data_IF_374074413013
#
_entry.id   IF_374074413013
#
_cell.length_a   1.000
_cell.length_b   1.000
_cell.length_c   1.000
_cell.angle_alpha   90.00
_cell.angle_beta   90.00
_cell.angle_gamma   90.00
#
_symmetry.space_group_name_H-M   'P 1'
#
loop_
_entity.id
_entity.type
_entity.pdbx_description
1 polymer ?
#
# COMPACT_ATOMS: atom_id res chain seq x y z
N UNK A 1 22.43 -4.53 23.20
CA UNK A 1 22.45 -4.11 21.72
C UNK A 1 22.24 -5.15 20.44
N UNK A 2 21.09 -5.40 19.92
CA UNK A 2 21.05 -6.00 19.40
C UNK A 2 22.21 -5.56 17.78
N UNK A 3 23.00 -6.33 16.97
CA UNK A 3 23.94 -6.08 16.06
C UNK A 3 23.57 -6.49 14.96
N UNK A 4 24.00 -5.59 14.24
CA UNK A 4 23.44 -6.02 12.40
C UNK A 4 23.69 -7.35 11.97
N UNK A 5 24.82 -8.10 12.32
CA UNK A 5 24.88 -8.90 12.05
C UNK A 5 23.82 -10.35 12.38
N UNK A 6 23.24 -9.89 13.97
CA UNK A 6 22.88 -10.63 14.26
C UNK A 6 20.80 -10.88 13.48
N UNK A 7 20.53 -9.16 13.43
CA UNK A 7 19.52 -9.18 12.43
C UNK A 7 19.89 -9.83 11.61
N UNK A 8 20.46 -9.64 10.30
CA UNK A 8 20.86 -10.33 9.04
C UNK A 8 20.76 -11.47 9.24
N UNK A 9 21.54 -12.55 10.03
CA UNK A 9 21.66 -13.63 10.13
C UNK A 9 20.11 -14.29 10.54
N UNK A 10 19.39 -13.79 11.00
CA UNK A 10 18.00 -14.40 11.25
C UNK A 10 17.46 -13.90 10.50
N UNK A 11 17.09 -12.63 9.48
CA UNK A 11 16.48 -12.78 8.28
C UNK A 11 17.00 -13.20 7.14
N UNK A 12 17.78 -13.78 6.98
CA UNK A 12 18.40 -14.50 5.50
C UNK A 12 18.10 -16.02 6.29
N UNK A 13 17.84 -16.86 6.99
CA UNK A 13 17.40 -17.96 7.45
C UNK A 13 16.23 -18.59 6.24
N UNK A 14 15.54 -18.37 5.39
CA UNK A 14 14.44 -18.86 4.69
C UNK A 14 15.43 -19.25 3.09
N UNK A 15 16.19 -18.36 2.98
CA UNK A 15 17.11 -17.86 1.65
C UNK A 15 18.46 -18.83 1.68
N UNK A 16 18.87 -19.12 3.04
CA UNK A 16 19.89 -19.21 3.32
C UNK A 16 20.42 -20.97 2.63
N UNK A 17 21.58 -21.17 2.18
CA UNK A 17 22.15 -22.28 1.03
C UNK A 17 21.63 -21.91 -0.30
N UNK A 18 21.07 -20.85 -0.92
CA UNK A 18 20.56 -20.54 -1.97
C UNK A 18 21.54 -19.83 -3.10
N UNK A 19 22.78 -19.29 -2.97
CA UNK A 19 23.64 -18.94 -4.11
C UNK A 19 22.91 -17.05 -3.89
N UNK A 20 22.32 -17.05 -3.42
CA UNK A 20 21.30 -15.39 -3.69
C UNK A 20 22.35 -13.93 -3.22
N UNK A 21 22.56 -13.13 -3.57
CA UNK A 21 23.03 -11.88 -3.20
C UNK A 21 22.37 -11.26 -1.98
N UNK A 22 22.51 -10.73 -1.00
CA UNK A 22 22.29 -9.42 0.32
C UNK A 22 22.69 -8.09 -0.35
N UNK A 23 21.97 -7.58 -0.38
CA UNK A 23 22.12 -5.89 -0.67
C UNK A 23 21.49 -5.49 0.97
N UNK A 24 23.06 -4.43 1.70
CA UNK A 24 22.49 -3.85 3.13
C UNK A 24 23.06 -2.68 3.12
N UNK A 25 23.03 -1.57 4.14
CA UNK A 25 23.08 -0.48 4.31
C UNK A 25 24.19 -0.10 5.38
N UNK A 26 24.72 0.40 5.64
CA UNK A 26 25.97 0.84 6.87
C UNK A 26 26.02 0.25 8.15
N UNK A 27 24.37 0.35 8.30
CA UNK A 27 24.23 0.30 9.60
C UNK A 27 24.64 -1.31 9.95
N UNK A 28 24.17 -2.07 8.75
CA UNK A 28 24.25 -3.44 8.88
C UNK A 28 25.53 -4.50 8.08
N UNK A 29 26.02 -3.28 7.21
CA UNK A 29 27.54 -4.17 6.33
C UNK A 29 28.63 -4.37 7.46
N UNK A 30 29.45 -5.33 7.74
CA UNK A 30 30.38 -5.50 8.33
C UNK A 30 31.24 -6.45 7.57
N UNK A 31 32.52 -6.65 7.59
CA UNK A 31 33.62 -8.00 7.11
C UNK A 31 33.10 -9.21 7.73
N UNK A 32 32.87 -8.85 9.31
CA UNK A 32 32.19 -10.26 10.35
C UNK A 32 31.31 -11.09 9.33
N UNK A 33 30.24 -9.82 8.79
CA UNK A 33 29.14 -10.23 8.40
C UNK A 33 29.16 -10.85 6.50
N UNK A 34 30.10 -10.54 6.21
CA UNK A 34 30.33 -11.06 4.91
C UNK A 34 31.04 -11.92 5.05
N UNK A 35 31.55 -12.51 5.79
CA UNK A 35 32.22 -13.93 6.37
C UNK A 35 31.18 -14.83 6.87
N UNK A 36 30.40 -14.52 7.68
CA UNK A 36 29.26 -14.95 8.09
C UNK A 36 27.91 -15.57 7.03
N UNK A 37 27.72 -14.64 5.85
CA UNK A 37 26.85 -15.04 4.88
C UNK A 37 27.40 -16.00 3.84
N UNK A 38 29.09 -15.97 3.44
CA UNK A 38 29.76 -16.30 2.42
C UNK A 38 30.23 -17.73 2.67
N UNK A 39 30.41 -17.87 4.34
CA UNK A 39 30.74 -19.30 4.90
C UNK A 39 29.80 -20.19 5.17
N UNK A 40 28.71 -19.63 6.46
CA UNK A 40 27.69 -20.33 6.94
C UNK A 40 26.27 -20.46 5.74
N UNK A 41 25.93 -19.40 5.10
CA UNK A 41 25.29 -19.50 4.35
C UNK A 41 25.12 -19.69 3.28
N UNK A 42 25.89 -19.30 2.48
CA UNK A 42 26.22 -19.99 1.06
C UNK A 42 25.63 -18.37 0.38
N UNK A 43 25.50 -17.22 0.79
CA UNK A 43 25.29 -16.17 0.08
C UNK A 43 25.82 -15.23 0.14
N UNK A 44 25.35 -13.93 -0.80
CA UNK A 44 27.04 -13.01 -1.03
C UNK A 44 26.38 -11.87 -0.51
N UNK A 45 27.18 -10.58 -0.34
CA UNK A 45 26.77 -9.58 0.23
C UNK A 45 27.59 -8.29 -0.79
N UNK A 46 26.63 -7.10 -1.09
CA UNK A 46 26.79 -6.31 -1.47
C UNK A 46 26.59 -4.71 -0.28
N UNK A 47 27.28 -4.20 0.02
CA UNK A 47 26.82 -2.82 1.23
C UNK A 47 27.91 -1.81 1.35
N UNK A 48 27.72 -0.84 1.94
CA UNK A 48 28.36 0.55 2.06
C UNK A 48 29.05 0.17 3.69
N UNK A 49 30.40 0.51 3.62
CA UNK A 49 31.39 0.53 5.02
C UNK A 49 31.14 1.90 5.47
N UNK A 50 31.13 2.41 6.75
CA UNK A 50 31.01 3.28 7.72
C UNK A 50 32.74 3.73 7.36
N UNK A 51 33.21 4.49 7.15
CA UNK A 51 34.59 5.31 7.15
C UNK A 51 35.24 4.94 8.82
N UNK A 52 35.03 4.99 9.71
CA UNK A 52 35.28 4.35 10.81
C UNK A 52 35.65 3.08 11.22
N UNK A 53 35.29 2.25 10.27
CA UNK A 53 35.64 0.99 10.45
C UNK A 53 37.03 0.60 10.65
N UNK A 54 37.40 -0.23 12.20
CA UNK A 54 39.16 -0.42 12.07
C UNK A 54 40.08 -1.32 10.87
N UNK A 55 38.86 -2.06 10.26
CA UNK A 55 39.64 -3.21 9.07
C UNK A 55 39.71 -2.20 7.82
N UNK A 56 39.67 -1.16 7.79
CA UNK A 56 39.87 -0.19 6.40
C UNK A 56 41.14 0.76 6.55
N UNK A 57 41.64 0.15 5.51
CA UNK A 57 43.24 0.55 5.48
C UNK A 57 42.91 2.80 5.18
N UNK A 58 43.89 2.88 5.47
CA UNK A 58 43.95 4.65 6.03
C UNK A 58 43.77 5.40 4.48
N UNK A 59 44.44 4.72 3.41
CA UNK A 59 44.83 4.76 1.96
C UNK A 59 43.56 5.00 1.32
N UNK A 60 42.78 3.90 1.69
CA UNK A 60 41.54 3.77 0.96
C UNK A 60 40.53 5.24 1.31
N UNK A 61 40.78 5.60 2.62
CA UNK A 61 39.65 6.62 3.00
C UNK A 61 40.41 7.74 2.64
N UNK A 62 41.72 8.16 2.56
CA UNK A 62 42.06 9.70 2.24
C UNK A 62 41.89 10.04 1.03
N UNK A 63 41.15 10.94 0.97
CA UNK A 63 40.57 11.61 0.11
C UNK A 63 41.49 13.17 -0.50
N UNK A 64 42.23 13.61 0.02
CA UNK A 64 43.12 14.90 0.20
C UNK A 64 43.61 14.78 -1.25
N UNK A 65 44.19 14.04 -2.26
CA UNK A 65 44.82 14.15 -3.55
C UNK A 65 43.99 13.64 -4.34
N UNK A 66 42.54 12.88 -3.64
CA UNK A 66 42.19 12.05 -4.67
C UNK A 66 41.11 12.71 -6.00
N UNK A 67 41.70 12.37 -7.28
CA UNK A 67 40.57 13.17 -8.05
C UNK A 67 38.97 12.83 -8.08
N UNK A 68 38.24 13.37 -8.32
CA UNK A 68 36.45 13.37 -8.59
C UNK A 68 36.38 12.39 -9.42
N UNK A 69 35.49 10.89 -9.12
CA UNK A 69 35.08 10.23 -10.53
C UNK A 69 36.27 9.45 -10.64
N UNK A 70 37.31 9.06 -9.22
CA UNK A 70 38.52 8.44 -8.91
C UNK A 70 37.91 6.83 -8.34
N UNK A 71 38.36 5.80 -8.46
CA UNK A 71 37.79 4.63 -7.80
C UNK A 71 39.66 3.94 -7.14
N UNK A 72 39.20 3.32 -6.05
CA UNK A 72 40.91 2.31 -5.85
C UNK A 72 39.63 0.99 -5.39
N UNK A 73 40.37 -0.21 -5.46
CA UNK A 73 40.06 -1.69 -5.21
C UNK A 73 41.32 -2.03 -4.39
N UNK A 74 40.27 -2.76 -3.07
CA UNK A 74 41.31 -3.74 -2.44
C UNK A 74 40.68 -5.04 -2.19
N UNK A 75 41.61 -5.84 -1.85
CA UNK A 75 40.98 -7.52 -2.02
C UNK A 75 41.28 -8.13 -1.11
N UNK A 76 40.60 -8.92 -0.61
CA UNK A 76 41.14 -9.58 0.65
C UNK A 76 40.28 -10.80 0.65
N UNK A 77 40.53 -12.23 0.68
CA UNK A 77 39.95 -13.25 0.73
C UNK A 77 38.75 -13.61 -0.12
N UNK A 78 38.78 -13.22 -1.16
CA UNK A 78 37.17 -12.97 -1.55
C UNK A 78 36.55 -12.30 -1.78
N UNK A 79 36.52 -10.78 -1.16
CA UNK A 79 35.86 -9.91 -0.92
C UNK A 79 36.55 -8.64 -1.80
N UNK A 80 35.80 -7.47 -2.12
CA UNK A 80 36.31 -6.42 -2.54
C UNK A 80 35.67 -5.15 -1.69
N UNK A 81 36.60 -4.22 -1.44
CA UNK A 81 36.46 -2.88 -0.83
C UNK A 81 36.69 -2.23 -2.19
N UNK A 82 35.94 -1.57 -2.76
CA UNK A 82 35.47 -0.32 -3.09
C UNK A 82 35.75 1.36 -2.32
N UNK A 83 36.45 2.01 -3.25
CA UNK A 83 36.76 3.22 -2.74
C UNK A 83 36.62 4.18 -4.00
N UNK A 84 35.36 4.96 -3.89
CA UNK A 84 34.98 5.59 -5.16
C UNK A 84 34.88 7.06 -3.98
N UNK A 85 35.33 7.96 -5.36
CA UNK A 85 35.35 9.66 -4.71
C UNK A 85 34.38 10.46 -5.64
N UNK A 86 32.72 10.23 -5.13
CA UNK A 86 31.74 10.93 -6.15
C UNK A 86 32.16 12.86 -5.92
N UNK A 87 32.39 13.17 -5.21
CA UNK A 87 32.86 14.49 -5.01
C UNK A 87 34.52 15.00 -4.10
N UNK A 88 34.56 15.59 -4.36
CA UNK A 88 36.18 16.19 -3.53
C UNK A 88 35.51 16.06 -2.35
N UNK A 89 36.60 15.87 -1.41
CA UNK A 89 36.67 15.15 -0.08
C UNK A 89 35.59 14.16 0.30
N UNK A 90 34.71 13.47 -0.60
CA UNK A 90 33.76 12.60 -0.39
C UNK A 90 34.18 11.45 -0.42
N UNK A 91 33.86 10.12 0.03
CA UNK A 91 34.38 8.71 -0.26
C UNK A 91 33.30 7.97 0.02
N UNK A 92 33.08 6.97 -1.10
CA UNK A 92 31.74 6.12 -0.65
C UNK A 92 32.62 4.74 -0.56
N UNK A 93 32.41 3.38 0.05
CA UNK A 93 32.88 2.98 0.24
C UNK A 93 32.17 1.25 0.88
N UNK A 94 31.60 1.01 -0.60
CA UNK A 94 31.36 -0.26 -1.20
C UNK A 94 32.24 -2.09 -0.89
N UNK A 95 31.77 -2.41 0.13
CA UNK A 95 31.85 -3.99 0.16
C UNK A 95 31.35 -5.11 -0.46
N UNK A 96 32.00 -5.70 -1.32
CA UNK A 96 31.23 -6.92 -1.71
C UNK A 96 31.83 -8.55 -1.84
N UNK A 97 31.04 -9.58 -1.77
CA UNK A 97 31.89 -10.76 -2.15
C UNK A 97 31.11 -10.98 -3.20
N UNK A 98 30.87 -10.85 -4.42
CA UNK A 98 30.00 -11.35 -6.10
C UNK A 98 31.30 -10.39 -6.45
N UNK A 99 32.16 -9.32 -6.65
CA UNK A 99 32.36 -8.65 -7.39
C UNK A 99 33.57 -8.84 -7.25
N UNK A 100 34.94 -9.00 -8.21
CA UNK A 100 36.24 -8.72 -8.20
C UNK A 100 37.11 -8.53 -9.32
N UNK A 101 36.05 -7.86 -10.11
CA UNK A 101 36.78 -6.71 -11.03
C UNK A 101 37.01 -5.81 -10.31
N UNK A 102 37.80 -4.97 -11.76
CA UNK A 102 38.08 -2.87 -11.10
C UNK A 102 37.30 -2.47 -12.34
N UNK A 103 36.27 -3.24 -13.21
CA UNK A 103 35.49 -2.75 -14.53
C UNK A 103 34.71 -1.76 -13.99
N UNK A 104 34.76 -0.61 -14.66
CA UNK A 104 33.83 0.35 -15.10
C UNK A 104 32.46 0.42 -15.86
N UNK A 105 30.98 0.84 -15.22
CA UNK A 105 30.36 0.75 -15.58
C UNK A 105 30.05 1.76 -17.20
N UNK A 106 30.41 1.25 -18.63
CA UNK A 106 30.45 2.28 -19.60
C UNK A 106 28.82 3.48 -19.87
N UNK A 107 28.49 3.18 -18.69
CA UNK A 107 26.73 3.91 -18.90
C UNK A 107 27.05 4.70 -17.98
N UNK A 108 27.84 4.77 -16.60
CA UNK A 108 28.17 6.15 -16.04
C UNK A 108 28.68 7.38 -16.52
N UNK A 109 29.46 6.98 -17.63
CA UNK A 109 29.91 8.12 -18.38
C UNK A 109 30.54 8.75 -17.93
N UNK A 110 30.89 10.18 -17.80
CA UNK A 110 32.14 10.83 -17.06
C UNK A 110 32.40 10.62 -15.34
N UNK A 111 31.04 10.04 -14.74
CA UNK A 111 31.22 10.02 -13.55
C UNK A 111 32.34 8.63 -13.27
N UNK A 112 32.09 7.55 -14.36
CA UNK A 112 33.47 6.23 -14.23
C UNK A 112 32.82 5.70 -12.79
N UNK A 113 31.62 5.32 -13.04
CA UNK A 113 31.32 4.28 -11.97
C UNK A 113 31.68 3.00 -12.01
N UNK A 114 32.21 2.52 -10.57
CA UNK A 114 32.44 0.86 -11.02
C UNK A 114 31.35 -0.13 -10.87
N UNK A 115 31.16 -1.39 -11.60
CA UNK A 115 30.14 -2.08 -11.56
C UNK A 115 29.19 -3.01 -10.08
N UNK A 116 30.68 -2.38 -9.06
CA UNK A 116 30.04 -2.88 -7.63
C UNK A 116 29.25 -1.66 -6.83
N UNK A 117 29.51 -0.15 -7.84
CA UNK A 117 28.75 0.89 -7.08
C UNK A 117 27.07 0.79 -7.86
N UNK A 118 27.10 0.89 -9.21
CA UNK A 118 26.14 0.89 -9.99
C UNK A 118 24.90 -0.66 -9.69
N UNK A 119 25.67 -1.52 -9.45
CA UNK A 119 24.97 -2.92 -8.89
C UNK A 119 24.14 -2.31 -7.09
N UNK A 120 25.03 -1.81 -6.51
CA UNK A 120 24.57 -1.29 -4.93
C UNK A 120 23.47 -0.53 -4.95
N UNK A 121 23.76 0.64 -6.17
CA UNK A 121 22.52 1.66 -6.31
C UNK A 121 21.03 1.15 -7.19
N UNK A 122 20.95 -0.20 -7.53
CA UNK A 122 20.35 -0.19 -8.51
C UNK A 122 19.25 -1.49 -7.31
N UNK A 123 20.06 -2.18 -6.50
CA UNK A 123 19.22 -3.01 -5.40
C UNK A 123 19.02 -2.11 -4.30
N UNK A 124 19.44 -1.75 -3.42
CA UNK A 124 19.68 -0.67 -2.32
C UNK A 124 18.45 -0.44 -1.84
N UNK A 125 17.32 0.03 -2.60
CA UNK A 125 15.86 0.95 -2.98
C UNK A 125 15.04 -0.42 -2.98
N UNK A 126 14.95 -1.46 -2.49
CA UNK A 126 14.15 -2.09 -2.46
C UNK A 126 12.99 -2.46 -1.23
N UNK A 127 13.76 -1.81 -0.17
CA UNK A 127 13.19 -1.84 1.08
C UNK A 127 12.05 -0.90 1.02
N UNK A 128 12.97 0.63 0.55
CA UNK A 128 12.43 1.74 0.32
C UNK A 128 11.08 1.69 -0.48
N UNK A 129 11.37 1.38 -1.50
CA UNK A 129 9.83 1.25 -2.82
C UNK A 129 9.24 0.49 -1.64
N UNK A 130 9.19 -0.47 -0.94
CA UNK A 130 8.06 -1.42 0.04
C UNK A 130 7.29 -0.46 0.62
N UNK A 131 8.52 0.47 1.97
CA UNK A 131 7.90 1.69 2.35
C UNK A 131 6.92 2.74 1.85
N UNK A 132 7.35 3.24 0.38
CA UNK A 132 7.02 3.99 -0.32
C UNK A 132 5.36 3.47 -0.78
N UNK A 133 5.53 1.94 -0.90
CA UNK A 133 3.99 1.25 -1.39
C UNK A 133 3.20 1.20 -0.39
N UNK A 134 3.38 1.11 0.64
CA UNK A 134 3.29 0.75 2.12
C UNK A 134 2.08 1.91 2.23
N UNK A 135 3.33 3.14 2.88
CA UNK A 135 2.48 4.79 2.51
C UNK A 135 1.28 5.22 2.05
N UNK A 136 1.66 5.22 0.47
CA UNK A 136 0.48 5.39 -0.52
C UNK A 136 -0.98 5.16 -0.55
N UNK A 137 -1.31 3.49 0.25
CA UNK A 137 -2.33 2.75 0.71
C UNK A 137 -2.04 2.44 1.74
N UNK A 138 -2.25 3.48 2.88
CA UNK A 138 -1.96 2.51 4.39
C UNK A 138 -3.29 2.88 5.30
N UNK A 139 -3.30 1.96 5.93
CA UNK A 139 -4.64 1.75 6.58
C UNK A 139 -4.87 2.07 8.04
N UNK A 140 -3.01 2.86 8.14
CA UNK A 140 -2.64 3.56 9.82
C UNK A 140 -4.08 4.28 10.35
N UNK A 141 -4.10 4.63 11.53
CA UNK A 141 -5.11 5.48 12.71
C UNK A 141 -4.10 5.46 13.46
N UNK A 142 -4.65 7.16 13.87
CA UNK A 142 -3.83 7.51 15.15
C UNK A 142 -4.46 6.82 16.64
N UNK A 143 -3.64 6.33 17.15
CA UNK A 143 -4.14 5.28 18.19
C UNK A 143 -3.27 5.64 19.40
N UNK A 144 -3.84 5.55 20.95
CA UNK A 144 -2.86 5.47 21.64
C UNK A 144 -2.22 4.32 22.29
N UNK A 145 -2.63 2.91 21.79
CA UNK A 145 -2.60 1.57 21.73
C UNK A 145 -1.62 1.66 20.81
N UNK A 146 -0.11 1.25 21.02
CA UNK A 146 0.62 0.77 20.45
C UNK A 146 0.69 -0.52 19.87
N UNK A 147 -0.14 -1.73 20.05
CA UNK A 147 -0.33 -2.92 19.34
C UNK A 147 -1.20 -2.86 18.01
N UNK A 148 -2.06 -1.91 18.22
CA UNK A 148 -2.33 -1.55 16.85
C UNK A 148 -1.40 -0.46 15.55
N UNK A 149 -0.68 -0.19 16.34
CA UNK A 149 0.41 0.44 15.11
C UNK A 149 1.01 -0.96 14.33
N UNK A 150 1.58 -2.23 15.35
CA UNK A 150 1.81 -3.35 14.62
C UNK A 150 0.83 -3.97 13.44
N UNK A 151 -0.29 -3.63 13.91
CA UNK A 151 -1.69 -4.43 13.24
C UNK A 151 -1.70 -3.76 12.16
N UNK A 152 -1.73 -2.46 12.28
CA UNK A 152 -1.46 -1.64 11.10
C UNK A 152 -0.88 -1.83 9.92
N UNK A 153 0.63 -1.81 10.57
CA UNK A 153 1.93 -2.23 9.71
C UNK A 153 1.82 -3.69 8.80
N UNK A 154 1.30 -4.28 9.72
CA UNK A 154 0.78 -5.77 9.31
C UNK A 154 -0.11 -5.68 7.98
N UNK A 155 -1.14 -5.09 8.35
CA UNK A 155 -2.51 -5.48 7.43
C UNK A 155 -1.51 -4.27 5.71
N UNK A 156 -1.40 -3.07 6.19
CA UNK A 156 -0.54 -2.52 4.58
C UNK A 156 0.69 -3.59 4.07
N UNK A 157 1.85 -4.86 4.65
CA UNK A 157 1.91 -5.34 4.53
C UNK A 157 1.63 -6.80 3.82
N UNK A 158 0.55 -7.18 4.17
CA UNK A 158 0.05 -8.62 3.93
C UNK A 158 -0.89 -8.15 2.39
N UNK A 159 -1.67 -6.58 2.56
CA UNK A 159 -2.27 -5.97 1.10
C UNK A 159 -1.12 -6.03 0.19
N UNK A 160 -0.34 -5.52 0.78
CA UNK A 160 0.86 -5.30 -0.66
C UNK A 160 1.52 -6.84 -1.39
N UNK A 161 1.29 -7.90 0.02
CA UNK A 161 2.32 -9.21 -0.96
C UNK A 161 1.23 -9.79 -1.23
N UNK A 162 -0.46 -10.22 -0.88
CA UNK A 162 -1.12 -10.41 -1.88
C UNK A 162 -1.57 -9.96 -2.90
N UNK A 163 -1.43 -8.25 -3.37
CA UNK A 163 -1.11 -8.09 -4.14
C UNK A 163 -0.44 -8.46 -5.55
N UNK A 164 1.19 -8.77 -4.97
CA UNK A 164 1.82 -8.89 -5.91
C UNK A 164 1.84 -10.66 -6.44
N UNK A 165 1.31 -11.26 -5.32
CA UNK A 165 0.96 -12.82 -5.67
C UNK A 165 -0.06 -12.65 -6.65
N UNK A 166 -0.83 -11.76 -6.84
CA UNK A 166 -2.03 -12.12 -7.13
C UNK A 166 -1.95 -11.43 -8.66
N UNK A 167 -0.63 -10.77 -8.81
CA UNK A 167 -0.52 -10.06 -10.23
C UNK A 167 0.10 -11.52 -11.08
N UNK A 168 0.85 -12.23 -10.31
CA UNK A 168 2.39 -13.41 -10.52
C UNK A 168 1.21 -14.42 -10.97
N UNK A 169 0.31 -14.68 -10.07
CA UNK A 169 -0.60 -15.81 -10.55
C UNK A 169 -1.72 -15.55 -11.60
N UNK A 170 -1.99 -14.13 -11.74
CA UNK A 170 -2.79 -13.72 -13.25
C UNK A 170 -1.59 -13.76 -14.74
N UNK A 171 -0.97 -13.78 -14.50
CA UNK A 171 0.30 -13.05 -15.67
C UNK A 171 -0.21 -11.94 -15.84
N UNK A 172 -0.56 -11.12 -15.16
CA UNK A 172 -1.24 -9.47 -15.80
C UNK A 172 -0.48 -8.61 -14.81
N UNK A 173 0.70 -7.68 -15.13
CA UNK A 173 1.82 -6.79 -14.61
C UNK A 173 0.96 -5.44 -14.36
N UNK A 174 -0.12 -5.02 -15.10
CA UNK A 174 -0.55 -3.91 -15.47
C UNK A 174 -2.06 -3.90 -14.51
N UNK A 175 -2.64 -4.41 -13.44
CA UNK A 175 -3.21 -4.49 -12.71
C UNK A 175 -2.74 -3.49 -11.77
N UNK A 176 -3.47 -2.12 -12.10
CA UNK A 176 -3.75 -1.51 -10.61
C UNK A 176 -4.21 -1.81 -9.28
N UNK A 177 -3.36 -1.13 -8.65
CA UNK A 177 -3.51 -1.45 -7.41
C UNK A 177 -4.18 -1.34 -6.34
N UNK A 178 -4.95 0.12 -7.01
CA UNK A 178 -6.10 0.80 -5.84
C UNK A 178 -7.44 -0.06 -6.46
N UNK A 179 -7.57 -0.68 -7.76
CA UNK A 179 -8.57 -1.37 -7.99
C UNK A 179 -8.60 -2.77 -7.54
N UNK A 180 -7.31 -3.51 -7.30
CA UNK A 180 -6.92 -4.56 -6.49
C UNK A 180 -7.70 -4.60 -4.95
N UNK A 181 -6.88 -3.76 -4.12
CA UNK A 181 -7.52 -3.06 -2.98
C UNK A 181 -8.92 -2.66 -2.55
N UNK A 182 -9.69 -2.15 -3.95
CA UNK A 182 -11.30 -1.95 -3.79
C UNK A 182 -11.91 -3.18 -3.93
N UNK A 183 -11.46 -4.12 -4.72
CA UNK A 183 -12.66 -5.32 -4.77
C UNK A 183 -11.91 -6.29 -3.41
N UNK A 184 -10.55 -6.27 -3.00
CA UNK A 184 -10.36 -7.01 -1.86
C UNK A 184 -11.22 -6.49 -0.66
N UNK A 185 -11.41 -5.27 -1.06
CA UNK A 185 -12.42 -4.71 0.46
C UNK A 185 -13.86 -5.11 0.29
N UNK A 186 -14.36 -4.78 -0.96
CA UNK A 186 -15.91 -5.78 -0.85
C UNK A 186 -15.58 -7.16 -0.80
N UNK A 187 -14.72 -8.05 -1.05
CA UNK A 187 -14.84 -9.57 -1.09
C UNK A 187 -14.55 -9.90 0.49
N UNK A 188 -14.12 -8.88 1.43
CA UNK A 188 -14.19 -9.07 2.53
C UNK A 188 -15.80 -8.53 3.24
N UNK A 189 -15.68 -7.62 2.64
CA UNK A 189 -17.40 -7.36 3.52
C UNK A 189 -18.38 -8.51 2.88
N UNK A 190 -18.65 -8.83 2.04
CA UNK A 190 -19.53 -9.44 1.12
C UNK A 190 -20.51 -10.46 2.26
N UNK A 191 -19.66 -11.56 2.72
CA UNK A 191 -20.83 -11.94 3.89
C UNK A 191 -21.31 -11.25 4.96
N UNK A 192 -20.84 -10.28 5.56
CA UNK A 192 -21.50 -9.63 6.63
C UNK A 192 -22.42 -8.37 5.31
N UNK A 193 -21.99 -7.69 5.25
CA UNK A 193 -23.48 -7.50 3.96
C UNK A 193 -24.87 -8.38 3.63
N UNK A 194 -24.49 -9.43 3.31
CA UNK A 194 -25.42 -10.14 2.95
C UNK A 194 -25.98 -10.74 4.21
N UNK A 195 -25.47 -10.91 5.41
CA UNK A 195 -26.01 -11.05 7.28
C UNK A 195 -26.88 -9.77 7.67
N UNK A 196 -25.87 -8.64 7.46
CA UNK A 196 -26.86 -7.15 7.68
C UNK A 196 -28.43 -7.15 6.59
N UNK A 197 -28.56 -7.27 5.35
CA UNK A 197 -29.32 -7.39 4.32
C UNK A 197 -30.46 -7.60 4.78
N UNK A 198 -30.40 -9.17 5.43
CA UNK A 198 -31.37 -9.90 5.82
C UNK A 198 -32.01 -9.17 8.07
N UNK A 199 -31.66 -8.21 8.31
CA UNK A 199 -31.97 -7.68 8.96
C UNK A 199 -33.32 -6.95 9.05
N UNK A 200 -34.72 -7.22 9.40
CA UNK A 200 -35.64 -6.30 9.04
C UNK A 200 -36.16 -5.32 9.71
N UNK A 201 -35.04 -4.58 10.47
CA UNK A 201 -35.22 -3.29 11.29
C UNK A 201 -33.98 -2.46 10.79
N UNK A 202 -33.62 -2.70 9.63
CA UNK A 202 -32.52 -1.68 8.63
C UNK A 202 -32.75 -0.45 8.16
N UNK A 203 -32.30 0.47 8.54
CA UNK A 203 -32.58 1.54 7.74
C UNK A 203 -32.82 1.80 6.06
N UNK A 204 -33.93 2.15 5.46
CA UNK A 204 -34.13 2.19 4.66
C UNK A 204 -32.96 2.52 3.34
N UNK A 205 -32.51 3.26 3.50
CA UNK A 205 -31.13 3.98 2.51
C UNK A 205 -30.13 2.84 2.61
N UNK A 206 -29.79 2.32 4.37
CA UNK A 206 -28.45 1.19 4.12
C UNK A 206 -29.24 0.30 3.78
N UNK A 207 -30.10 0.09 3.56
CA UNK A 207 -30.71 -1.66 2.74
C UNK A 207 -30.40 -1.53 1.27
N UNK A 208 -31.06 -0.50 0.77
CA UNK A 208 -31.11 0.23 -0.13
C UNK A 208 -29.75 0.32 -0.89
N UNK A 209 -28.35 0.73 -0.48
CA UNK A 209 -27.20 0.67 -0.66
C UNK A 209 -26.38 -0.63 -0.51
N UNK A 210 -26.83 -1.56 0.73
CA UNK A 210 -26.40 -2.86 0.29
C UNK A 210 -26.93 -4.00 -0.61
N UNK A 211 -28.36 -3.72 -0.91
CA UNK A 211 -28.70 -4.51 -2.35
C UNK A 211 -27.95 -3.81 -3.00
N UNK A 212 -27.84 -2.27 -3.44
CA UNK A 212 -26.79 -2.32 -4.60
C UNK A 212 -25.61 -2.78 -4.66
N UNK A 213 -24.52 -2.62 -3.60
CA UNK A 213 -23.59 -3.22 -3.53
C UNK A 213 -23.14 -4.65 -3.52
N UNK A 214 -24.39 -5.59 -3.13
CA UNK A 214 -24.28 -6.96 -3.54
C UNK A 214 -25.08 -7.57 -4.92
N UNK A 215 -25.63 -6.67 -6.13
CA UNK A 215 -25.83 -6.48 -7.01
C UNK A 215 -27.24 -7.23 -7.16
N UNK A 216 -27.86 -7.60 -6.09
CA UNK A 216 -29.19 -7.30 -5.99
C UNK A 216 -30.27 -7.05 -6.56
N UNK A 217 -31.44 -7.40 -7.83
CA UNK A 217 -32.59 -6.09 -7.76
C UNK A 217 -33.34 -5.95 -6.78
N UNK A 218 -33.36 -4.30 -6.83
CA UNK A 218 -34.14 -3.76 -6.12
C UNK A 218 -35.88 -4.48 -6.08
N UNK A 219 -36.11 -5.08 -5.11
CA UNK A 219 -37.83 -5.15 -5.06
C UNK A 219 -38.49 -4.21 -5.23
N UNK A 220 -39.59 -4.85 -6.61
CA UNK A 220 -40.21 -3.59 -6.60
C UNK A 220 -41.27 -3.41 -5.87
N UNK A 221 -41.54 -2.19 -5.18
CA UNK A 221 -42.30 -1.65 -4.38
C UNK A 221 -43.92 -2.71 -4.32
N UNK A 222 -43.87 -3.73 -3.98
CA UNK A 222 -45.86 -4.04 -3.15
C UNK A 222 -46.61 -2.69 -3.38
N UNK A 223 -47.25 -2.75 -4.57
CA UNK A 223 -48.67 -1.65 -4.44
C UNK A 223 -49.03 -1.89 -2.84
N UNK A 224 -49.44 -0.43 -2.22
CA UNK A 224 -49.58 -0.76 -0.66
C UNK A 224 -51.07 -0.98 -0.75
N UNK A 225 -51.51 -2.43 -0.56
CA UNK A 225 -52.72 -2.38 -0.29
C UNK A 225 -53.49 -2.02 0.43
N UNK A 226 -54.63 -2.19 -0.26
CA UNK A 226 -56.08 -1.25 0.16
C UNK A 226 -55.97 -1.19 2.12
N UNK A 227 -55.59 -0.22 2.72
CA UNK A 227 -55.81 0.10 3.67
C UNK A 227 -54.54 0.39 4.45
N UNK A 228 -53.21 0.50 4.12
CA UNK A 228 -52.03 1.17 4.42
C UNK A 228 -52.61 2.10 5.16
N UNK A 229 -51.33 2.36 6.47
CA UNK A 229 -50.82 3.26 7.09
C UNK A 229 -49.86 3.72 7.72
N UNK A 230 -49.25 4.80 7.09
CA UNK A 230 -47.96 4.72 7.06
C UNK A 230 -47.81 6.84 7.64
N UNK A 231 -46.34 6.79 8.30
CA UNK A 231 -46.06 8.13 8.66
C UNK A 231 -45.42 9.10 7.70
N UNK A 232 -46.68 10.42 7.96
CA UNK A 232 -46.23 11.54 6.52
C UNK A 232 -44.82 11.50 6.71
N UNK A 233 -44.66 11.87 5.10
CA UNK A 233 -43.26 12.01 4.59
C UNK A 233 -42.27 12.81 4.79
N UNK A 234 -43.43 14.56 4.95
CA UNK A 234 -42.88 16.13 5.30
C UNK A 234 -42.39 16.30 7.00
N UNK A 235 -43.37 15.34 7.81
CA UNK A 235 -43.53 16.06 9.08
C UNK A 235 -42.24 15.33 9.98
N UNK A 236 -41.16 15.99 10.88
CA UNK A 236 -40.60 15.36 11.77
C UNK A 236 -41.00 14.41 12.26
N UNK A 237 -40.08 13.58 11.86
CA UNK A 237 -39.87 11.69 12.67
C UNK A 237 -40.63 11.99 14.03
N UNK A 238 -40.36 13.03 15.35
CA UNK A 238 -41.25 12.73 16.28
C UNK A 238 -42.11 13.33 16.76
N UNK A 239 -42.81 13.76 15.64
CA UNK A 239 -44.46 13.76 15.37
C UNK A 239 -45.60 12.93 15.33
N UNK A 240 -44.61 11.75 14.60
CA UNK A 240 -45.00 10.14 14.19
C UNK A 240 -46.20 10.14 13.39
N UNK A 241 -47.01 11.83 12.75
CA UNK A 241 -47.96 11.78 12.42
C UNK A 241 -48.73 10.37 11.33
N UNK A 242 -49.30 9.58 10.90
CA UNK A 242 -49.56 8.79 10.51
C UNK A 242 -51.29 9.05 9.84
N UNK A 243 -51.43 8.26 8.61
CA UNK A 243 -52.21 8.99 7.50
C UNK A 243 -52.12 7.95 6.76
N UNK A 244 -53.68 7.50 6.30
CA UNK A 244 -53.99 6.62 4.60
C UNK A 244 -54.00 7.73 3.09
N UNK A 245 -53.64 8.70 3.31
CA UNK A 245 -53.77 9.25 2.14
C UNK A 245 -52.29 9.24 1.65
N UNK A 246 -52.21 9.01 0.54
CA UNK A 246 -50.72 8.76 -0.39
C UNK A 246 -50.70 10.13 -1.91
N UNK A 247 -49.60 10.65 -2.07
CA UNK A 247 -49.50 11.48 -2.82
C UNK A 247 -49.72 10.84 -4.41
N UNK A 248 -50.27 11.06 -5.45
CA UNK A 248 -50.13 10.36 -6.72
C UNK A 248 -49.13 10.46 -7.11
N UNK A 249 -48.01 11.79 -7.12
CA UNK A 249 -47.13 11.42 -8.01
C UNK A 249 -45.48 10.66 -7.68
N UNK A 250 -45.93 10.79 -5.78
CA UNK A 250 -44.30 10.47 -5.05
C UNK A 250 -44.84 9.09 -4.34
N UNK A 251 -46.14 8.73 -4.26
CA UNK A 251 -46.64 7.34 -3.61
C UNK A 251 -46.28 7.94 -1.86
N UNK A 252 -45.54 8.95 -1.25
CA UNK A 252 -45.41 8.69 0.33
C UNK A 252 -46.54 8.99 0.54
N UNK A 253 -47.12 9.00 2.12
CA UNK A 253 -48.21 9.14 3.04
C UNK A 253 -48.07 10.55 3.10
N UNK A 254 -49.12 11.20 3.28
CA UNK A 254 -49.12 12.92 3.63
C UNK A 254 -50.57 13.05 4.65
N UNK A 255 -50.06 13.58 5.59
CA UNK A 255 -50.98 13.87 6.89
C UNK A 255 -51.73 15.53 6.14
N UNK A 256 -53.12 15.60 6.53
CA UNK A 256 -53.94 16.73 6.25
C UNK A 256 -53.37 17.87 6.48
N UNK A 257 -52.37 18.26 7.25
CA UNK A 257 -51.79 19.45 7.50
C UNK A 257 -50.67 19.97 6.40
N UNK A 258 -50.40 19.18 5.38
CA UNK A 258 -48.98 18.94 4.39
C UNK A 258 -50.33 18.43 3.47
N UNK A 259 -51.17 18.37 3.29
CA UNK A 259 -52.09 17.85 1.72
C UNK A 259 -53.07 19.38 0.89
N UNK A 260 -53.09 19.80 0.37
CA UNK A 260 -53.75 20.26 -0.71
C UNK A 260 -54.91 20.00 -1.49
N UNK A 261 -56.04 20.68 -1.58
CA UNK A 261 -56.89 19.56 -2.15
C UNK A 261 -57.24 20.38 -3.52
N UNK A 262 -56.86 20.07 -4.42
CA UNK A 262 -57.27 20.32 -6.01
C UNK A 262 -58.42 19.55 -6.80
N UNK A 263 -58.95 19.82 -7.11
CA UNK A 263 -60.28 19.10 -8.65
C UNK A 263 -59.19 18.61 -9.52
N UNK A 264 -59.88 17.48 -9.90
CA UNK A 264 -59.09 16.88 -11.43
C UNK A 264 -58.70 18.12 -12.15
N UNK A 265 -59.66 18.42 -12.57
CA UNK A 265 -59.26 19.86 -13.64
C UNK A 265 -58.55 20.78 -13.23
N UNK A 266 -58.19 21.41 -12.20
CA UNK A 266 -56.93 22.21 -11.57
C UNK A 266 -56.00 21.34 -11.25
N UNK A 267 -55.66 20.24 -10.88
CA UNK A 267 -54.34 19.88 -11.00
C UNK A 267 -53.91 18.97 -12.49
N UNK A 268 -54.88 18.91 -13.71
CA UNK A 268 -54.19 19.07 -15.06
C UNK A 268 -53.51 20.34 -14.86
N UNK A 269 -54.25 21.52 -15.13
CA UNK A 269 -53.64 22.95 -15.12
C UNK A 269 -52.38 22.89 -14.80
N UNK A 270 -51.83 22.91 -13.25
CA UNK A 270 -50.47 22.56 -12.76
C UNK A 270 -50.02 21.72 -13.35
N UNK A 271 -49.82 20.94 -14.02
CA UNK A 271 -48.67 19.87 -14.41
C UNK A 271 -48.38 20.34 -15.72
N UNK A 272 -48.71 21.57 -16.76
CA UNK A 272 -48.54 21.58 -17.99
C UNK A 272 -47.16 22.62 -18.18
N UNK A 273 -47.11 23.81 -17.03
CA UNK A 273 -46.25 25.01 -16.92
C UNK A 273 -44.29 24.59 -16.25
N UNK A 274 -44.26 23.06 -16.28
CA UNK A 274 -43.03 22.83 -16.32
C UNK A 274 -42.50 22.53 -17.33
N UNK A 275 -42.76 22.94 -18.51
CA UNK A 275 -41.52 22.31 -19.88
C UNK A 275 -41.38 23.31 -20.28
N UNK A 276 -41.64 25.09 -20.05
CA UNK A 276 -40.81 26.28 -20.89
C UNK A 276 -40.33 27.05 -19.97
N UNK A 277 -38.82 26.20 -19.93
CA UNK A 277 -37.49 27.07 -19.55
C UNK A 277 -36.32 26.33 -19.73
#
# INVERSE_FOLDING_TARGET
>A
PISGLAVVSRLVQPVSGTGRNITTDNWYTSIPLAETLKNDHNLTLVGTLRKNKKEIPLEVIDTRNRPVSSSMFAFKDGKTLLSYCPKKKKVVLPLSTMHHSDEIDPQSGDAKKPFILTFYNSTKGGVDVVDEYKARYSVARTSNRWPLTIFFSLLNTIGLNSYIVYKHKRGDFDIVRREFLKDLAKDLCINYLVARHGEERLPRQLKRSITQMLGLQEEERPQPAANLEGRCGICNWRKNRKSKTTCHICHKFICREHTVFTCSQCAEEDGDDSTSD
#
